data_IF_778319255661
#
_entry.id   IF_778319255661
#
_cell.length_a   1.000
_cell.length_b   1.000
_cell.length_c   1.000
_cell.angle_alpha   90.00
_cell.angle_beta   90.00
_cell.angle_gamma   90.00
#
_symmetry.space_group_name_H-M   'P 1'
#
loop_
_entity.id
_entity.type
_entity.pdbx_description
1 polymer ?
#
# COMPACT_ATOMS: atom_id res chain seq x y z
N UNK A 1 -22.02 25.58 14.21
CA UNK A 1 -21.31 24.43 14.55
C UNK A 1 -19.84 23.73 13.91
N UNK A 2 -19.09 23.51 13.96
CA UNK A 2 -17.57 23.44 13.15
C UNK A 2 -17.61 21.66 13.43
N UNK A 3 -18.06 21.06 12.75
CA UNK A 3 -17.81 19.43 12.60
C UNK A 3 -16.53 19.29 13.29
N UNK A 4 -15.95 18.98 13.84
CA UNK A 4 -14.49 18.86 14.09
C UNK A 4 -14.12 17.22 13.07
N UNK A 5 -13.15 16.96 12.25
CA UNK A 5 -12.57 15.76 11.35
C UNK A 5 -12.10 14.99 12.65
N UNK A 6 -12.41 14.24 13.41
CA UNK A 6 -11.67 13.18 13.96
C UNK A 6 -10.98 12.17 13.20
N UNK A 7 -9.42 13.11 13.08
CA UNK A 7 -8.40 12.46 12.67
C UNK A 7 -7.89 11.10 13.52
N UNK A 8 -8.77 9.72 13.43
CA UNK A 8 -8.19 8.60 14.14
C UNK A 8 -6.58 8.33 13.11
N UNK A 9 -6.05 8.77 14.14
CA UNK A 9 -4.34 8.02 14.00
C UNK A 9 -4.29 7.45 14.30
N UNK A 10 -4.25 5.79 13.45
CA UNK A 10 -3.93 4.88 13.77
C UNK A 10 -2.63 4.87 13.54
N UNK A 11 -1.81 4.78 14.78
CA UNK A 11 -0.30 4.15 14.75
C UNK A 11 0.09 2.72 15.22
N UNK A 12 -0.37 1.98 14.15
CA UNK A 12 0.11 1.17 13.85
C UNK A 12 2.16 1.31 13.45
N UNK A 13 2.78 0.19 14.33
CA UNK A 13 4.15 0.18 14.08
C UNK A 13 4.62 -0.04 12.90
N UNK A 14 5.41 0.50 12.31
CA UNK A 14 5.73 0.69 10.40
C UNK A 14 5.14 1.57 9.99
N UNK A 15 4.83 3.05 10.76
CA UNK A 15 3.80 3.75 9.65
C UNK A 15 4.40 4.33 8.70
N UNK A 16 4.04 3.72 7.11
CA UNK A 16 4.21 4.43 6.39
C UNK A 16 3.40 5.94 5.93
N UNK A 17 3.92 6.88 5.46
CA UNK A 17 2.55 8.08 5.29
C UNK A 17 1.08 8.12 5.66
N UNK A 18 0.47 8.67 6.73
CA UNK A 18 -0.98 8.40 6.94
C UNK A 18 -1.69 8.26 5.37
N UNK A 19 -2.80 6.84 5.32
CA UNK A 19 -3.38 6.78 4.26
C UNK A 19 -4.13 8.03 3.84
N UNK A 20 -4.32 8.71 4.42
CA UNK A 20 -5.22 10.00 4.03
C UNK A 20 -4.32 11.50 2.71
N UNK A 21 -2.94 10.77 2.76
CA UNK A 21 -2.55 11.78 2.05
C UNK A 21 -2.29 11.57 0.53
N UNK A 22 -2.71 10.12 -0.10
CA UNK A 22 -2.73 9.06 -1.06
C UNK A 22 -4.32 8.98 -1.40
N UNK A 23 -5.02 10.52 -2.82
CA UNK A 23 -6.12 10.33 -3.29
C UNK A 23 -6.33 8.89 -3.52
N UNK A 24 -7.42 7.73 -3.32
CA UNK A 24 -8.33 7.17 -3.72
C UNK A 24 -8.31 6.75 -5.40
N UNK A 25 -8.30 8.09 -5.96
CA UNK A 25 -8.06 8.01 -7.34
C UNK A 25 -6.57 7.97 -7.61
N UNK A 26 -6.18 7.48 -7.25
CA UNK A 26 -4.61 7.14 -7.42
C UNK A 26 -4.06 5.82 -7.57
N UNK A 27 -5.22 4.60 -6.26
CA UNK A 27 -4.80 3.93 -5.82
C UNK A 27 -5.90 2.93 -7.48
N UNK A 28 -7.04 3.84 -7.78
CA UNK A 28 -7.90 3.06 -8.79
C UNK A 28 -7.07 3.19 -10.40
N UNK A 29 -6.07 4.01 -10.09
CA UNK A 29 -5.28 4.25 -11.94
C UNK A 29 -4.34 3.13 -12.14
N UNK A 30 -3.99 2.36 -10.64
CA UNK A 30 -3.43 1.54 -10.84
C UNK A 30 -3.68 -0.28 -11.75
N UNK A 31 -2.77 -0.56 -12.50
CA UNK A 31 -3.62 -1.70 -13.54
C UNK A 31 -2.46 -2.62 -12.64
N UNK A 32 -2.13 -2.95 -12.28
CA UNK A 32 -1.38 -4.01 -11.20
C UNK A 32 -1.67 -4.17 -9.64
N UNK A 33 -2.51 -4.69 -9.08
CA UNK A 33 -2.83 -4.43 -7.96
C UNK A 33 -3.47 -6.17 -7.09
N UNK A 34 -2.07 -6.41 -6.40
CA UNK A 34 -1.92 -7.62 -6.22
C UNK A 34 -1.54 -7.74 -3.81
N UNK A 35 -2.03 -8.52 -3.36
CA UNK A 35 -1.41 -9.47 -2.25
C UNK A 35 -0.49 -10.18 -2.37
N UNK A 36 0.60 -10.31 -1.60
CA UNK A 36 1.47 -11.20 -1.17
C UNK A 36 2.67 -11.42 0.21
N UNK A 37 3.67 -12.11 -0.04
CA UNK A 37 4.51 -11.81 1.12
C UNK A 37 5.81 -11.75 0.01
N UNK A 38 6.41 -10.69 1.31
CA UNK A 38 8.05 -10.01 0.64
C UNK A 38 8.75 -11.55 0.95
N UNK A 39 9.75 -12.06 0.10
CA UNK A 39 10.43 -13.34 -0.23
C UNK A 39 12.15 -12.85 0.20
N UNK A 40 11.99 -11.55 -0.21
CA UNK A 40 13.69 -11.23 -0.22
C UNK A 40 13.53 -9.66 -0.55
N UNK A 41 14.72 -9.07 -0.23
CA UNK A 41 15.13 -7.34 -0.05
C UNK A 41 16.40 -7.52 -0.70
N UNK A 42 16.80 -6.79 -1.35
CA UNK A 42 18.17 -6.03 -2.00
C UNK A 42 18.11 -4.70 -1.85
N UNK A 43 19.40 -4.70 -1.46
CA UNK A 43 19.75 -2.75 -1.80
C UNK A 43 20.08 -2.54 -3.20
N UNK A 44 19.53 -1.32 -3.60
CA UNK A 44 19.75 -1.21 -5.36
C UNK A 44 20.60 0.20 -5.13
N UNK A 45 21.00 0.52 -3.86
CA UNK A 45 21.82 2.02 -3.92
C UNK A 45 21.63 2.87 -2.76
N UNK A 46 22.37 3.96 -2.44
CA UNK A 46 22.40 4.44 -1.44
C UNK A 46 21.22 6.02 -1.98
N UNK A 47 20.64 6.32 -1.02
CA UNK A 47 19.87 7.68 -0.82
C UNK A 47 21.14 8.69 -0.22
N UNK A 48 20.97 9.99 -0.96
CA UNK A 48 21.67 11.05 -0.73
C UNK A 48 21.40 11.37 1.06
N UNK A 49 22.87 11.04 1.48
CA UNK A 49 22.69 11.67 2.93
C UNK A 49 22.48 10.13 3.81
N UNK A 50 22.25 8.99 3.42
CA UNK A 50 21.92 7.77 4.21
C UNK A 50 23.00 6.80 3.78
N UNK A 51 23.76 6.69 4.97
CA UNK A 51 24.88 5.75 5.21
C UNK A 51 24.56 4.49 5.51
N UNK A 52 23.49 4.26 6.29
CA UNK A 52 23.14 2.97 7.16
C UNK A 52 22.56 1.25 5.83
N UNK A 53 22.77 0.58 6.53
CA UNK A 53 23.25 -0.44 5.66
C UNK A 53 21.88 -1.03 4.63
N UNK A 54 20.88 -1.04 5.89
CA UNK A 54 19.54 -1.03 5.58
C UNK A 54 18.71 0.23 5.59
N UNK A 55 19.65 1.71 4.75
CA UNK A 55 18.71 2.66 4.28
C UNK A 55 19.24 2.67 2.71
N UNK A 56 18.56 3.31 1.91
CA UNK A 56 18.83 3.48 0.47
C UNK A 56 17.68 2.82 -0.36
N UNK A 57 17.75 2.68 -1.44
CA UNK A 57 16.72 2.53 -2.62
C UNK A 57 17.21 0.59 -2.47
N UNK A 58 15.86 0.38 -2.18
CA UNK A 58 15.92 -1.20 -1.92
C UNK A 58 15.22 -1.51 -3.37
N UNK A 59 15.16 -2.71 -3.29
CA UNK A 59 14.01 -3.85 -3.98
C UNK A 59 13.42 -4.73 -3.32
N UNK A 60 12.76 -5.04 -2.91
CA UNK A 60 11.60 -6.32 -2.86
C UNK A 60 11.26 -7.07 -3.54
N UNK A 61 10.91 -8.23 -3.24
CA UNK A 61 10.78 -9.48 -4.26
C UNK A 61 9.42 -9.79 -3.75
N UNK A 62 8.25 -9.94 -4.13
CA UNK A 62 6.76 -10.40 -3.47
C UNK A 62 6.34 -11.49 -4.34
N UNK A 63 6.49 -12.60 -3.53
CA UNK A 63 5.62 -13.74 -4.10
C UNK A 63 3.77 -13.14 -4.25
N UNK A 64 3.61 -13.16 -5.36
CA UNK A 64 2.05 -13.26 -5.55
C UNK A 64 1.08 -14.11 -4.59
N UNK A 65 0.59 -13.73 -3.91
CA UNK A 65 -0.96 -15.25 -3.40
C UNK A 65 -1.91 -14.57 -3.97
N UNK A 66 -2.64 -13.35 -4.18
CA UNK A 66 -3.90 -12.96 -4.90
C UNK A 66 -3.52 -11.73 -5.89
N UNK A 67 -3.82 -12.03 -7.13
CA UNK A 67 -3.98 -10.70 -7.68
C UNK A 67 -5.44 -10.71 -7.58
N UNK A 68 -5.04 -9.24 -7.40
CA UNK A 68 -6.49 -8.39 -7.39
C UNK A 68 -6.94 -7.64 -8.49
N UNK A 69 -5.75 -7.14 -9.70
CA UNK A 69 -6.01 -6.44 -10.34
C UNK A 69 -5.07 -6.88 -11.52
N UNK A 70 -4.85 -7.21 -12.98
CA UNK A 70 -3.72 -6.94 -13.95
C UNK A 70 -3.69 -6.32 -14.99
N UNK A 71 -2.69 -5.70 -15.37
CA UNK A 71 -2.73 -5.43 -16.84
C UNK A 71 -3.22 -5.88 -17.79
N UNK A 72 -3.86 -5.09 -18.66
CA UNK A 72 -4.20 -5.92 -20.13
C UNK A 72 -3.85 -6.94 -20.68
N UNK A 73 -3.73 -8.47 -21.20
CA UNK A 73 -2.97 -8.80 -21.31
C UNK A 73 -1.74 -9.38 -21.12
N UNK A 74 -1.13 -8.65 -19.39
CA UNK A 74 -0.35 -9.21 -18.90
C UNK A 74 -0.58 -10.74 -18.02
N UNK A 75 0.16 -11.63 -18.41
CA UNK A 75 0.35 -13.13 -17.60
C UNK A 75 0.51 -12.50 -16.22
N UNK A 76 -0.26 -13.12 -15.23
CA UNK A 76 0.05 -12.63 -13.90
C UNK A 76 1.57 -13.53 -13.17
N UNK A 77 2.52 -13.10 -12.93
CA UNK A 77 3.48 -13.64 -12.84
C UNK A 77 3.56 -14.11 -10.97
N UNK A 78 4.45 -14.83 -10.63
CA UNK A 78 4.62 -15.78 -9.42
C UNK A 78 5.00 -15.17 -8.49
N UNK A 79 5.87 -14.32 -8.73
CA UNK A 79 6.38 -13.07 -8.33
C UNK A 79 6.91 -11.66 -8.63
N UNK A 80 6.57 -10.22 -8.30
CA UNK A 80 6.80 -9.02 -8.77
C UNK A 80 7.88 -8.57 -8.13
N UNK A 81 9.13 -7.31 -7.94
CA UNK A 81 10.14 -6.74 -7.82
C UNK A 81 8.96 -5.47 -7.52
N UNK A 82 9.19 -5.20 -6.60
CA UNK A 82 8.80 -3.68 -6.16
C UNK A 82 10.17 -2.94 -5.54
N UNK A 83 10.22 -1.41 -6.13
CA UNK A 83 11.19 -0.62 -5.63
C UNK A 83 10.61 0.36 -4.55
N UNK A 84 11.43 0.34 -3.39
CA UNK A 84 11.34 1.19 -2.07
C UNK A 84 12.25 2.25 -1.87
N UNK A 85 12.02 3.22 -1.44
CA UNK A 85 12.87 4.36 -0.38
C UNK A 85 12.82 3.80 1.38
N UNK A 86 14.22 3.07 1.87
CA UNK A 86 13.92 2.74 3.10
C UNK A 86 14.78 3.78 4.18
N UNK A 87 14.34 4.37 4.45
CA UNK A 87 15.13 5.30 5.39
C UNK A 87 14.91 5.17 6.80
N UNK A 88 15.48 5.54 7.98
CA UNK A 88 15.54 5.23 8.92
C UNK A 88 14.12 5.87 9.71
N UNK A 89 13.56 5.39 10.65
CA UNK A 89 12.28 6.17 11.04
C UNK A 89 12.83 7.82 12.07
N UNK A 90 12.31 8.36 11.49
CA UNK A 90 12.33 9.84 11.81
C UNK A 90 11.64 9.73 13.68
N UNK A 91 12.51 10.35 14.49
CA UNK A 91 12.04 10.53 15.71
C UNK A 91 11.28 10.98 15.85
N UNK A 92 10.14 11.64 14.78
CA UNK A 92 9.03 12.79 14.69
C UNK A 92 8.18 11.59 13.68
N UNK A 93 8.53 10.93 13.88
CA UNK A 93 7.40 9.95 13.23
C UNK A 93 7.11 9.80 11.44
N UNK A 94 7.95 10.18 10.36
CA UNK A 94 7.82 10.45 9.68
C UNK A 94 8.48 9.36 8.79
N UNK A 95 8.36 7.76 9.44
CA UNK A 95 8.75 6.53 8.83
C UNK A 95 8.25 6.39 7.24
N UNK A 96 9.28 6.02 6.68
CA UNK A 96 9.40 5.51 5.27
C UNK A 96 9.52 4.27 5.70
N UNK A 97 9.47 3.63 4.39
CA UNK A 97 8.96 1.89 3.70
C UNK A 97 10.09 1.11 5.16
N UNK A 98 9.81 0.26 6.25
CA UNK A 98 10.96 -0.55 7.08
C UNK A 98 10.37 -2.37 6.19
N UNK A 99 9.67 -2.20 4.90
CA UNK A 99 9.65 -3.97 4.70
C UNK A 99 10.73 -4.43 5.35
N UNK A 100 9.61 -5.49 5.53
CA UNK A 100 11.06 -7.00 5.88
C UNK A 100 10.57 -8.71 5.79
N UNK A 101 11.48 -9.40 5.11
CA UNK A 101 11.12 -10.86 4.82
C UNK A 101 10.61 -11.44 5.57
N UNK A 102 9.05 -12.27 5.15
CA UNK A 102 8.24 -12.26 5.69
C UNK A 102 7.03 -11.77 6.18
N UNK A 103 6.77 -10.41 5.75
CA UNK A 103 5.79 -9.41 5.83
C UNK A 103 4.68 -9.78 4.36
N UNK A 104 3.56 -9.52 4.84
CA UNK A 104 2.64 -9.18 3.92
C UNK A 104 2.08 -8.25 3.45
N UNK A 105 1.92 -7.96 1.72
CA UNK A 105 1.95 -6.67 0.84
C UNK A 105 1.34 -6.37 0.28
N UNK A 106 0.01 -5.53 0.54
CA UNK A 106 -1.13 -5.15 -0.42
C UNK A 106 -0.46 -4.25 -1.37
N UNK A 107 -0.02 -4.15 -2.82
CA UNK A 107 0.92 -3.20 -3.95
C UNK A 107 0.25 -2.57 -4.40
N UNK A 108 -0.22 -1.43 -4.95
CA UNK A 108 -0.53 -0.99 -6.57
C UNK A 108 0.39 -0.44 -7.04
N UNK A 109 0.75 -0.64 -8.02
CA UNK A 109 1.18 -0.72 -9.13
C UNK A 109 0.92 -0.23 -10.84
N UNK A 110 1.74 -0.11 -11.59
CA UNK A 110 1.30 0.01 -12.83
C UNK A 110 1.76 -1.24 -14.05
N UNK A 111 2.74 -1.65 -13.71
CA UNK A 111 3.25 -2.87 -13.75
C UNK A 111 3.83 -4.17 -13.08
N UNK A 112 3.90 -5.35 -13.39
CA UNK A 112 4.88 -6.06 -12.72
C UNK A 112 6.30 -6.10 -12.61
N UNK A 113 6.67 -4.99 -12.96
CA UNK A 113 8.44 -4.43 -13.95
C UNK A 113 8.96 -3.97 -12.03
N UNK A 114 10.09 -3.84 -12.32
CA UNK A 114 10.40 -3.41 -11.24
C UNK A 114 10.65 -1.98 -11.36
N UNK A 115 10.05 -1.26 -10.86
CA UNK A 115 9.59 0.06 -10.42
C UNK A 115 8.67 0.32 -8.75
N UNK A 116 8.80 1.64 -8.54
CA UNK A 116 7.99 2.29 -7.39
C UNK A 116 6.71 2.34 -7.83
N UNK A 117 5.90 1.48 -6.30
CA UNK A 117 4.32 1.47 -6.31
C UNK A 117 3.89 2.69 -6.53
N UNK A 118 2.25 2.96 -7.16
CA UNK A 118 1.49 4.04 -6.40
C UNK A 118 1.61 4.40 -5.37
N UNK A 119 1.61 2.93 -4.35
CA UNK A 119 1.13 2.94 -3.58
C UNK A 119 1.30 1.24 -2.07
N UNK A 120 1.69 1.27 -1.67
CA UNK A 120 2.16 0.21 -0.72
C UNK A 120 1.86 0.43 0.55
N UNK A 121 1.00 -0.75 1.12
CA UNK A 121 0.77 -1.32 2.70
C UNK A 121 1.71 -2.48 3.00
N UNK A 122 2.19 -2.46 3.60
CA UNK A 122 2.62 -3.81 4.33
C UNK A 122 2.74 -3.87 5.55
N UNK A 123 3.45 -4.92 6.56
CA UNK A 123 3.72 -5.39 7.75
C UNK A 123 2.97 -6.64 8.35
N UNK A 124 3.38 -7.37 9.42
CA UNK A 124 3.05 -8.61 9.77
C UNK A 124 0.99 -8.63 9.41
N UNK A 125 0.55 -10.16 8.59
CA UNK A 125 -0.12 -10.39 8.29
C UNK A 125 -1.77 -9.64 9.29
N UNK A 126 -1.45 -9.56 10.46
CA UNK A 126 -2.44 -9.20 11.13
C UNK A 126 -2.71 -7.35 11.06
N UNK A 127 -1.64 -6.88 10.63
CA UNK A 127 -1.40 -5.21 10.89
C UNK A 127 -1.71 -5.18 9.76
N UNK A 128 -1.20 -5.87 8.73
CA UNK A 128 -1.91 -5.37 7.02
C UNK A 128 -3.61 -5.36 7.14
N UNK A 129 -3.79 -6.74 7.62
CA UNK A 129 -5.59 -6.52 7.70
C UNK A 129 -6.07 -5.29 8.10
N UNK A 130 -5.72 -4.64 9.18
CA UNK A 130 -6.06 -3.55 9.77
C UNK A 130 -6.12 -2.89 9.38
N UNK A 131 -4.96 -2.65 8.42
CA UNK A 131 -4.70 -1.33 8.06
C UNK A 131 -5.71 -1.10 6.30
N UNK A 132 -5.72 -2.66 5.30
CA UNK A 132 -7.02 -2.59 4.59
C UNK A 132 -8.13 -2.21 4.99
N UNK A 133 -8.50 -3.17 5.99
CA UNK A 133 -9.71 -3.11 6.85
C UNK A 133 -10.11 -1.35 6.96
N UNK A 134 -9.21 -0.66 7.56
CA UNK A 134 -9.43 0.83 7.89
C UNK A 134 -9.82 1.35 6.66
N UNK A 135 -9.02 1.30 5.46
CA UNK A 135 -8.90 1.83 4.22
C UNK A 135 -10.35 1.59 3.86
N UNK A 136 -11.10 0.06 3.78
CA UNK A 136 -12.05 -0.53 2.88
C UNK A 136 -13.54 0.69 3.96
N UNK A 137 -13.07 0.60 5.01
CA UNK A 137 -14.29 1.23 6.10
C UNK A 137 -14.19 2.54 5.59
N UNK A 138 -12.93 3.69 5.32
CA UNK A 138 -12.86 5.00 5.09
C UNK A 138 -13.71 5.08 3.86
N UNK A 139 -13.61 4.04 2.74
CA UNK A 139 -14.16 4.47 1.13
C UNK A 139 -15.30 4.00 0.89
N UNK A 140 -16.05 3.19 2.04
CA UNK A 140 -17.18 2.96 2.40
C UNK A 140 -18.05 3.90 2.85
N UNK A 141 -17.65 4.33 3.75
CA UNK A 141 -17.98 5.33 4.76
C UNK A 141 -17.77 6.83 4.32
N UNK A 142 -17.63 7.01 3.13
CA UNK A 142 -16.95 8.29 2.34
C UNK A 142 -18.41 9.69 1.71
N UNK A 143 -19.20 10.50 2.53
CA UNK A 143 -20.02 11.24 2.11
C UNK A 143 -19.50 12.07 0.51
N UNK A 144 -20.68 12.72 -0.09
CA UNK A 144 -20.17 12.76 -1.49
C UNK A 144 -19.54 13.41 -2.04
N UNK A 145 -19.24 14.92 -1.05
CA UNK A 145 -17.89 15.70 -0.70
C UNK A 145 -16.60 15.00 -1.13
N UNK A 146 -16.44 14.18 -0.28
CA UNK A 146 -15.59 13.35 0.22
C UNK A 146 -15.16 12.67 -0.55
N UNK A 147 -15.89 11.96 -1.72
CA UNK A 147 -15.70 10.78 -2.21
C UNK A 147 -15.63 11.41 -3.83
N UNK A 148 -16.05 13.08 -4.10
CA UNK A 148 -15.64 14.08 -5.05
C UNK A 148 -14.34 14.45 -5.20
N UNK A 149 -13.27 14.48 -3.81
CA UNK A 149 -12.74 14.88 -3.39
C UNK A 149 -11.34 14.10 -3.50
N UNK A 150 -11.66 12.73 -3.29
CA UNK A 150 -11.13 11.99 -3.63
C UNK A 150 -11.32 10.95 -5.18
N UNK A 151 -11.33 12.02 -6.43
CA UNK A 151 -11.79 11.77 -7.41
C UNK A 151 -12.32 10.45 -7.53
N UNK A 152 -13.49 10.18 -6.84
CA UNK A 152 -14.15 8.47 -7.33
C UNK A 152 -14.98 9.02 -7.56
N UNK A 153 -16.15 8.59 -8.62
CA UNK A 153 -17.60 8.25 -8.63
C UNK A 153 -18.46 7.11 -7.73
N UNK A 154 -19.81 6.83 -7.66
CA UNK A 154 -20.46 5.83 -6.79
C UNK A 154 -19.84 4.70 -7.25
N UNK A 155 -19.83 4.60 -9.24
CA UNK A 155 -19.39 3.19 -9.55
C UNK A 155 -17.83 2.94 -8.71
N UNK A 156 -16.69 3.76 -9.09
CA UNK A 156 -15.55 3.38 -8.85
C UNK A 156 -15.48 3.17 -7.35
N UNK A 157 -16.09 3.83 -6.56
CA UNK A 157 -16.31 4.03 -5.01
C UNK A 157 -16.83 2.54 -5.08
N UNK A 158 -17.12 1.83 -5.58
CA UNK A 158 -17.78 0.84 -5.12
C UNK A 158 -16.84 -0.61 -5.07
N UNK A 159 -16.63 -0.17 -6.35
CA UNK A 159 -15.37 -0.81 -7.26
C UNK A 159 -14.26 -0.94 -6.23
N UNK A 160 -13.92 -0.22 -5.17
CA UNK A 160 -12.54 0.02 -4.56
C UNK A 160 -12.90 -0.69 -3.72
N UNK A 161 -13.78 -0.44 -2.69
CA UNK A 161 -14.69 -1.61 -1.50
C UNK A 161 -14.23 -2.83 -1.95
N UNK A 162 -15.06 -3.49 -3.41
CA UNK A 162 -14.93 -4.74 -3.14
C UNK A 162 -13.70 -5.59 -3.39
N UNK A 163 -12.52 -4.60 -4.05
CA UNK A 163 -11.11 -4.77 -4.17
C UNK A 163 -10.55 -5.06 -2.73
N UNK A 164 -10.72 -4.42 -1.84
CA UNK A 164 -10.31 -4.35 -0.58
C UNK A 164 -10.77 -5.79 0.03
N UNK A 165 -12.54 -5.76 0.07
CA UNK A 165 -12.77 -6.83 0.90
C UNK A 165 -12.09 -7.90 0.10
N UNK A 166 -12.07 -8.13 -1.34
CA UNK A 166 -11.31 -9.30 -1.67
C UNK A 166 -9.58 -9.04 -1.41
N UNK A 167 -9.11 -8.48 -1.12
CA UNK A 167 -7.56 -8.38 -0.30
C UNK A 167 -8.10 -9.06 1.08
N UNK A 168 -8.90 -8.40 1.90
CA UNK A 168 -8.97 -8.95 3.40
C UNK A 168 -9.52 -10.45 3.38
N UNK A 169 -9.95 -10.99 2.07
CA UNK A 169 -10.78 -12.27 2.33
C UNK A 169 -9.12 -13.69 2.05
N UNK A 170 -8.03 -12.07 1.75
CA UNK A 170 -6.49 -13.12 1.33
C UNK A 170 -5.67 -13.37 2.71
N UNK A 171 -5.89 -12.17 3.56
CA UNK A 171 -5.26 -12.11 4.73
C UNK A 171 -5.83 -12.61 6.21
N UNK A 172 -4.79 -12.73 6.56
CA UNK A 172 -5.81 -13.92 8.15
C UNK A 172 -6.44 -13.11 8.95
N UNK A 173 -7.15 -13.46 9.38
CA UNK A 173 -8.29 -12.49 10.39
C UNK A 173 -7.76 -13.06 12.12
#
# INVERSE_FOLDING_TARGET
>A
MVAGVLCLAVRAAGATDPPALHLESHRLRSRAVFVGTVTAIRRLGALDGLTGETQGRMEATVKIEKLLRAPTGAAAPAEAPVKFDSRAPDPEGDGFYALAVGESALVFADAFEPAYPRDLFHGAPKDLAAQVKALRDFVFTMDAPTTALHGLTPATRAAQVRLYDEALARLPR
#
